data_IF_547851065481
#
_entry.id   IF_547851065481
#
_cell.length_a   1.000
_cell.length_b   1.000
_cell.length_c   1.000
_cell.angle_alpha   90.00
_cell.angle_beta   90.00
_cell.angle_gamma   90.00
#
_symmetry.space_group_name_H-M   'P 1'
#
loop_
_entity.id
_entity.type
_entity.pdbx_description
1 polymer ?
#
# COMPACT_ATOMS: atom_id res chain seq x y z
N UNK A 1 -5.44 -17.66 4.17
CA UNK A 1 -5.99 -16.55 3.45
C UNK A 1 -7.11 -16.03 4.50
N UNK A 2 -7.29 -14.55 4.92
CA UNK A 2 -7.93 -13.61 5.64
C UNK A 2 -8.40 -12.98 4.59
N UNK A 3 -9.83 -12.99 4.66
CA UNK A 3 -11.04 -12.18 3.84
C UNK A 3 -10.75 -10.61 4.76
N UNK A 4 -10.50 -9.67 3.82
CA UNK A 4 -9.66 -8.46 4.49
C UNK A 4 -11.52 -7.57 4.36
N UNK A 5 -11.48 -7.37 2.89
CA UNK A 5 -12.94 -6.29 1.87
C UNK A 5 -13.18 -6.79 1.16
N UNK A 6 -14.41 -6.66 0.76
CA UNK A 6 -15.07 -6.45 -0.21
C UNK A 6 -15.47 -4.86 -1.14
N UNK A 7 -14.27 -4.26 -1.83
CA UNK A 7 -14.69 -3.13 -2.72
C UNK A 7 -15.56 -2.94 -3.50
N UNK A 8 -16.36 -1.94 -3.55
CA UNK A 8 -17.02 -1.80 -4.68
C UNK A 8 -16.86 -0.68 -5.83
N UNK A 9 -16.48 -1.10 -7.01
CA UNK A 9 -15.51 -0.10 -7.55
C UNK A 9 -16.60 0.51 -8.93
N UNK A 10 -17.42 1.48 -9.14
CA UNK A 10 -17.82 2.08 -10.25
C UNK A 10 -17.16 2.05 -11.26
N UNK A 11 -17.41 1.33 -12.05
CA UNK A 11 -16.52 0.83 -13.62
C UNK A 11 -17.27 1.56 -14.34
N UNK A 12 -18.53 2.42 -14.28
CA UNK A 12 -18.85 3.00 -15.91
C UNK A 12 -19.86 4.27 -14.87
N UNK A 13 -20.15 5.69 -15.59
CA UNK A 13 -20.30 7.09 -15.32
C UNK A 13 -21.89 7.13 -15.81
N UNK A 14 -22.35 6.20 -16.92
CA UNK A 14 -23.84 6.52 -16.98
C UNK A 14 -24.26 5.14 -17.17
N UNK A 15 -25.81 5.23 -16.77
CA UNK A 15 -26.79 4.82 -16.96
C UNK A 15 -27.20 3.56 -18.10
N UNK A 16 -27.23 2.60 -18.31
CA UNK A 16 -27.48 1.86 -19.38
C UNK A 16 -29.15 1.89 -19.79
N UNK A 17 -29.28 2.32 -20.27
CA UNK A 17 -30.91 2.10 -20.61
C UNK A 17 -31.55 1.03 -21.66
N UNK A 18 -30.35 0.19 -21.96
CA UNK A 18 -30.95 -0.61 -23.32
C UNK A 18 -30.85 -2.32 -22.25
N UNK A 19 -30.39 -1.98 -21.17
CA UNK A 19 -30.68 -2.89 -19.50
C UNK A 19 -32.12 -3.99 -19.14
N UNK A 20 -32.06 -5.21 -19.75
CA UNK A 20 -33.47 -5.53 -18.83
C UNK A 20 -33.23 -6.01 -17.53
N UNK A 21 -33.80 -4.96 -16.92
CA UNK A 21 -33.60 -4.88 -14.92
C UNK A 21 -33.00 -4.30 -14.40
N UNK A 22 -32.22 -4.27 -13.51
CA UNK A 22 -31.16 -3.28 -12.88
C UNK A 22 -29.76 -2.91 -13.11
N UNK A 23 -29.23 -2.31 -13.93
CA UNK A 23 -28.16 -1.51 -14.84
C UNK A 23 -26.98 -2.33 -13.48
N UNK A 24 -26.03 -3.25 -13.68
CA UNK A 24 -24.71 -3.52 -12.66
C UNK A 24 -23.82 -2.19 -12.97
N UNK A 25 -23.45 -1.09 -12.23
CA UNK A 25 -22.64 0.11 -12.52
C UNK A 25 -21.35 -0.53 -11.56
N UNK A 26 -21.60 -1.64 -10.94
CA UNK A 26 -20.53 -1.90 -10.07
C UNK A 26 -19.92 -3.34 -10.29
N UNK A 27 -18.82 -2.95 -10.14
CA UNK A 27 -17.75 -4.35 -9.77
C UNK A 27 -16.88 -4.61 -8.65
N UNK A 28 -16.83 -6.09 -8.26
CA UNK A 28 -16.42 -5.94 -6.91
C UNK A 28 -15.03 -6.69 -7.05
N UNK A 29 -13.79 -6.25 -5.65
CA UNK A 29 -13.21 -6.69 -5.80
C UNK A 29 -12.67 -6.95 -4.41
N UNK A 30 -12.19 -8.34 -4.28
CA UNK A 30 -12.51 -8.59 -3.01
C UNK A 30 -10.78 -9.09 -2.80
N UNK A 31 -10.50 -8.26 -1.31
CA UNK A 31 -9.23 -8.63 -1.02
C UNK A 31 -8.99 -9.60 0.00
N UNK A 32 -7.93 -10.41 0.37
CA UNK A 32 -7.78 -11.07 0.96
C UNK A 32 -6.25 -10.85 1.47
N UNK A 33 -5.97 -11.62 2.63
CA UNK A 33 -3.90 -11.35 3.20
C UNK A 33 -3.70 -12.54 3.72
N UNK A 34 -2.86 -13.02 3.31
CA UNK A 34 -1.88 -14.19 4.23
C UNK A 34 -1.87 -13.64 5.74
N UNK A 35 -1.43 -12.59 6.05
CA UNK A 35 -0.91 -12.10 7.37
C UNK A 35 -2.49 -11.91 7.71
N UNK A 36 -2.74 -12.20 8.97
CA UNK A 36 -3.75 -11.27 10.18
C UNK A 36 -3.41 -10.44 10.41
N UNK A 37 -4.39 -9.22 10.38
CA UNK A 37 -4.78 -7.92 10.43
C UNK A 37 -3.55 -7.39 9.54
N UNK A 38 -3.88 -7.32 8.25
CA UNK A 38 -2.57 -6.98 7.42
C UNK A 38 -3.45 -5.44 7.56
N UNK A 39 -3.10 -4.14 7.45
CA UNK A 39 -3.43 -2.76 7.22
C UNK A 39 -3.27 -2.03 6.03
N UNK A 40 -4.20 -1.63 5.09
CA UNK A 40 -3.86 -1.18 4.18
C UNK A 40 -3.36 0.36 4.41
N UNK A 41 -2.13 0.57 3.43
CA UNK A 41 -1.55 2.04 3.64
C UNK A 41 -2.48 3.31 3.16
N UNK A 42 -2.13 4.29 3.60
CA UNK A 42 -3.28 5.31 3.30
C UNK A 42 -2.95 5.86 1.97
N UNK A 43 -4.19 6.38 1.51
CA UNK A 43 -3.84 7.14 -0.14
C UNK A 43 -3.57 8.53 0.38
N UNK A 44 -2.48 9.17 -0.93
CA UNK A 44 -2.72 10.59 -0.58
C UNK A 44 -3.61 11.18 -0.41
N UNK A 45 -3.14 12.63 0.29
CA UNK A 45 -4.56 13.62 0.36
C UNK A 45 -3.92 14.41 -0.87
N UNK A 46 -6.09 14.62 -0.91
CA UNK A 46 -6.23 15.65 -1.77
C UNK A 46 -6.12 17.05 -1.45
N UNK A 47 -5.75 18.05 -2.22
CA UNK A 47 -5.45 19.47 -2.08
C UNK A 47 -7.01 20.28 -2.12
N UNK A 48 -7.97 19.60 -2.19
CA UNK A 48 -9.53 20.17 -1.22
C UNK A 48 -8.90 19.83 0.16
N UNK A 49 -8.59 18.75 0.43
CA UNK A 49 -8.61 18.03 1.85
C UNK A 49 -7.32 19.48 2.53
N UNK A 50 -6.13 19.73 2.19
CA UNK A 50 -5.72 20.18 2.40
C UNK A 50 -5.57 21.70 2.46
N UNK A 51 -6.29 22.46 1.62
CA UNK A 51 -6.72 23.60 1.57
C UNK A 51 -7.74 23.90 2.90
N UNK A 52 -8.08 23.44 3.32
CA UNK A 52 -8.87 23.33 4.47
C UNK A 52 -7.81 23.61 5.59
N UNK A 53 -6.64 23.77 5.47
CA UNK A 53 -5.70 23.68 6.91
C UNK A 53 -5.02 25.12 6.06
N UNK A 54 -4.83 25.82 7.25
CA UNK A 54 -5.07 27.46 7.28
C UNK A 54 -4.10 27.75 8.17
N UNK A 55 -3.31 29.12 8.34
CA UNK A 55 -2.08 29.51 9.20
C UNK A 55 -2.27 30.52 9.85
N UNK A 56 -3.63 30.85 10.31
CA UNK A 56 -4.61 32.54 10.74
C UNK A 56 -3.74 33.04 11.46
N UNK A 57 -2.68 32.23 12.13
CA UNK A 57 -2.22 33.21 13.82
C UNK A 57 -0.19 32.63 13.78
N UNK A 58 0.50 33.29 12.12
CA UNK A 58 1.40 32.37 12.06
C UNK A 58 1.92 31.67 13.00
N UNK A 59 1.82 30.77 13.07
CA UNK A 59 2.19 29.46 13.78
C UNK A 59 3.30 28.77 13.25
N UNK A 60 4.55 28.34 14.23
CA UNK A 60 5.32 27.70 14.14
C UNK A 60 5.72 26.52 13.44
N UNK A 61 4.54 25.37 14.02
CA UNK A 61 4.46 24.61 13.35
C UNK A 61 3.47 24.36 12.24
N UNK A 62 3.09 25.17 11.27
CA UNK A 62 2.82 25.25 10.17
C UNK A 62 1.30 25.62 9.79
N UNK A 63 0.35 24.87 9.39
CA UNK A 63 -0.68 25.19 8.60
C UNK A 63 -1.92 24.00 9.97
N UNK A 64 -3.00 24.34 10.09
CA UNK A 64 -4.00 23.74 10.89
C UNK A 64 -5.01 23.74 10.51
N UNK A 65 -6.23 22.85 11.21
CA UNK A 65 -7.25 23.11 10.86
C UNK A 65 -8.07 22.82 12.09
N UNK A 66 -9.18 23.81 12.21
CA UNK A 66 -10.30 24.01 13.69
C UNK A 66 -10.87 22.09 13.76
N UNK A 67 -10.47 22.01 14.85
CA UNK A 67 -11.42 20.67 15.35
C UNK A 67 -11.96 20.82 16.84
N UNK A 68 -12.64 19.19 17.37
CA UNK A 68 -13.15 19.72 18.55
C UNK A 68 -12.56 19.76 19.77
N UNK A 69 -11.94 20.15 20.69
CA UNK A 69 -11.55 20.25 21.90
C UNK A 69 -11.85 19.06 22.67
N UNK A 70 -12.76 18.47 22.65
CA UNK A 70 -13.57 17.19 23.44
C UNK A 70 -13.92 16.07 22.74
N UNK A 71 -13.68 14.92 23.33
CA UNK A 71 -14.24 13.60 22.66
C UNK A 71 -15.58 13.18 23.20
N UNK A 72 -15.99 11.97 22.64
CA UNK A 72 -17.53 11.55 23.40
C UNK A 72 -17.10 10.74 24.53
N UNK A 73 -17.62 10.54 25.67
CA UNK A 73 -17.61 9.12 26.28
C UNK A 73 -17.65 10.18 27.58
N UNK A 74 -17.75 11.16 28.26
CA UNK A 74 -17.99 11.89 29.52
C UNK A 74 -18.15 10.90 30.82
N UNK A 75 -18.91 9.85 30.55
CA UNK A 75 -19.39 9.06 31.69
C UNK A 75 -17.81 8.24 32.37
N UNK A 76 -17.66 7.56 31.06
CA UNK A 76 -16.57 6.76 31.36
C UNK A 76 -15.16 7.47 31.70
N UNK A 77 -14.90 8.56 31.27
CA UNK A 77 -13.59 9.59 31.23
C UNK A 77 -14.04 10.66 32.31
N UNK A 78 -14.44 10.42 33.45
CA UNK A 78 -14.44 11.63 34.37
C UNK A 78 -13.70 12.39 34.84
N UNK A 79 -12.47 11.69 34.95
CA UNK A 79 -11.15 12.54 35.36
C UNK A 79 -10.81 13.50 34.29
N UNK A 80 -11.45 13.40 33.04
CA UNK A 80 -11.40 14.70 32.09
C UNK A 80 -12.74 15.52 31.93
N UNK A 81 -13.27 15.54 32.85
CA UNK A 81 -14.43 16.49 32.71
C UNK A 81 -14.71 17.42 33.77
N UNK A 82 -13.79 18.45 33.61
CA UNK A 82 -13.49 19.44 34.10
C UNK A 82 -13.92 20.96 33.89
N UNK A 83 -13.97 22.23 34.43
CA UNK A 83 -13.97 23.46 34.42
C UNK A 83 -12.56 23.76 33.75
N UNK A 84 -12.99 24.71 32.65
CA UNK A 84 -11.62 25.61 32.23
C UNK A 84 -11.99 27.01 32.46
N UNK A 85 -11.84 28.03 33.15
CA UNK A 85 -12.25 29.50 33.30
C UNK A 85 -11.27 30.10 31.83
N UNK A 86 -12.94 30.63 31.92
CA UNK A 86 -11.80 31.40 30.17
C UNK A 86 -11.47 33.16 30.61
N UNK A 87 -10.51 33.31 29.93
CA UNK A 87 -9.86 34.30 30.22
C UNK A 87 -10.39 35.95 29.82
N UNK A 88 -10.97 35.84 28.74
CA UNK A 88 -11.52 36.84 28.65
C UNK A 88 -13.23 37.22 29.15
N UNK A 89 -13.99 35.97 29.62
CA UNK A 89 -15.09 36.95 30.11
C UNK A 89 -15.44 36.08 31.11
N UNK A 90 -14.73 35.20 31.85
CA UNK A 90 -14.24 34.45 33.46
C UNK A 90 -15.15 33.19 33.23
N UNK A 91 -16.14 32.81 32.37
CA UNK A 91 -16.96 31.95 32.40
C UNK A 91 -16.49 31.03 32.71
N UNK A 92 -17.26 29.85 33.17
CA UNK A 92 -16.46 28.25 33.47
C UNK A 92 -17.11 27.58 32.41
N UNK A 93 -16.70 26.89 31.51
CA UNK A 93 -16.72 26.06 30.40
C UNK A 93 -16.02 24.61 30.56
N UNK A 94 -17.06 23.99 30.73
CA UNK A 94 -17.36 22.45 30.47
C UNK A 94 -17.53 21.81 29.02
N UNK A 95 -16.86 20.65 28.76
CA UNK A 95 -17.37 20.26 27.79
C UNK A 95 -18.55 19.48 27.30
N UNK A 96 -19.01 19.36 26.25
CA UNK A 96 -20.57 19.13 26.05
C UNK A 96 -21.10 17.87 26.60
N UNK A 97 -22.63 17.92 26.36
CA UNK A 97 -22.86 16.32 26.99
C UNK A 97 -22.44 15.06 26.60
N UNK A 98 -21.87 14.49 27.17
CA UNK A 98 -21.65 12.71 27.04
C UNK A 98 -20.13 13.01 26.83
N UNK A 99 -19.35 13.92 26.87
CA UNK A 99 -18.23 14.45 26.31
C UNK A 99 -16.81 14.87 27.47
N UNK A 100 -15.68 14.86 27.11
CA UNK A 100 -14.72 14.93 27.69
C UNK A 100 -13.83 15.65 27.05
N UNK A 101 -12.74 16.40 28.15
CA UNK A 101 -11.53 17.12 26.93
C UNK A 101 -10.52 15.84 26.64
N UNK A 102 -10.00 16.10 25.93
CA UNK A 102 -8.83 15.31 25.32
C UNK A 102 -7.56 15.36 25.80
N UNK A 103 -6.95 15.93 26.83
CA UNK A 103 -6.04 15.75 28.01
C UNK A 103 -6.22 16.07 29.36
N UNK A 104 -5.63 15.11 30.13
CA UNK A 104 -5.54 15.41 31.12
C UNK A 104 -5.66 16.67 31.77
N UNK A 105 -5.63 17.09 33.42
CA UNK A 105 -5.86 18.25 34.28
C UNK A 105 -4.21 19.11 33.69
N UNK A 106 -3.61 18.42 34.21
CA UNK A 106 -2.40 18.75 34.04
C UNK A 106 -1.38 19.40 33.04
N UNK A 107 -1.64 18.13 31.74
CA UNK A 107 -1.48 18.57 30.08
C UNK A 107 -2.41 19.39 29.51
N UNK A 108 -3.82 19.97 30.27
CA UNK A 108 -4.24 20.70 29.38
C UNK A 108 -4.15 22.35 30.47
N UNK A 109 -3.64 22.58 31.58
CA UNK A 109 -3.02 23.63 32.60
C UNK A 109 -2.01 24.25 31.17
N UNK A 110 -0.84 23.28 31.52
CA UNK A 110 0.41 23.76 30.57
C UNK A 110 0.30 24.53 29.24
N UNK A 111 -0.71 23.61 28.33
CA UNK A 111 -0.91 24.67 27.41
C UNK A 111 -1.70 25.79 27.47
N UNK A 112 -2.89 25.83 29.02
CA UNK A 112 -4.25 26.78 28.95
C UNK A 112 -2.59 27.98 29.09
N UNK A 113 -1.91 27.66 30.21
CA UNK A 113 -0.90 28.41 30.59
C UNK A 113 -0.46 29.44 29.59
N UNK A 114 -0.28 28.83 28.08
CA UNK A 114 0.16 29.79 27.09
C UNK A 114 -0.55 31.31 26.71
N UNK A 115 -2.16 31.10 27.64
CA UNK A 115 -2.72 32.66 27.31
C UNK A 115 -2.45 33.60 28.31
N UNK A 116 -2.75 32.88 29.33
CA UNK A 116 -2.28 34.09 30.79
C UNK A 116 -1.81 32.64 31.81
N UNK A 117 -1.77 33.19 33.52
CA UNK A 117 -1.50 32.29 34.58
C UNK A 117 -2.45 31.74 34.74
N UNK A 118 -2.68 30.57 34.85
CA UNK A 118 -3.61 29.89 35.43
C UNK A 118 -3.33 28.10 36.47
N UNK A 119 -4.18 27.76 37.76
CA UNK A 119 -4.00 26.88 38.32
C UNK A 119 -5.02 26.19 38.62
N UNK A 120 -4.85 25.04 39.12
CA UNK A 120 -5.76 23.92 39.47
C UNK A 120 -6.21 24.37 40.43
N UNK A 121 -7.35 24.11 40.53
CA UNK A 121 -8.78 24.55 42.15
C UNK A 121 -9.51 23.58 42.47
N UNK A 122 -9.62 23.23 43.19
CA UNK A 122 -11.24 22.30 43.61
C UNK A 122 -12.52 23.84 43.55
N UNK A 123 -13.26 22.90 42.84
CA UNK A 123 -14.51 23.85 43.44
C UNK A 123 -15.72 23.38 43.03
N UNK A 124 -16.80 23.08 44.20
CA UNK A 124 -18.28 23.10 44.37
C UNK A 124 -18.69 22.94 42.59
N UNK A 125 -18.32 21.81 41.95
CA UNK A 125 -19.08 21.84 40.57
C UNK A 125 -19.39 20.78 39.90
N UNK A 126 -19.91 19.77 41.40
CA UNK A 126 -20.33 18.15 41.06
C UNK A 126 -21.82 18.10 40.33
N UNK A 127 -22.67 19.65 40.68
CA UNK A 127 -24.03 19.62 39.62
C UNK A 127 -23.74 19.62 37.85
N UNK A 128 -22.67 20.24 37.53
CA UNK A 128 -22.09 20.57 36.27
C UNK A 128 -21.47 19.46 35.58
N UNK A 129 -20.59 18.90 36.38
CA UNK A 129 -20.04 17.86 35.94
C UNK A 129 -21.04 16.48 36.11
N UNK A 130 -21.99 16.43 36.47
CA UNK A 130 -22.96 15.38 36.35
C UNK A 130 -24.20 15.37 35.30
N UNK A 131 -24.45 16.86 35.03
CA UNK A 131 -24.75 17.09 33.88
C UNK A 131 -24.16 16.99 32.54
N UNK A 132 -23.05 17.03 32.44
CA UNK A 132 -21.79 16.54 31.24
C UNK A 132 -21.86 15.34 31.56
N UNK A 133 -21.82 14.47 32.39
CA UNK A 133 -21.35 12.73 32.75
C UNK A 133 -22.88 11.97 31.92
N UNK A 134 -24.10 12.97 32.71
CA UNK A 134 -25.60 12.24 32.54
C UNK A 134 -25.67 11.72 33.54
N UNK A 135 -25.06 11.54 34.97
CA UNK A 135 -25.10 11.08 36.60
C UNK A 135 -25.62 11.91 37.26
N UNK A 136 -25.93 11.41 38.62
CA UNK A 136 -26.09 12.39 39.25
C UNK A 136 -24.85 12.90 40.60
N UNK A 137 -24.85 14.18 41.14
CA UNK A 137 -23.58 14.86 41.60
C UNK A 137 -23.38 13.86 42.28
N UNK A 138 -24.06 12.69 43.38
CA UNK A 138 -22.86 12.05 44.25
C UNK A 138 -21.99 10.92 43.28
N UNK A 139 -22.50 10.38 42.43
CA UNK A 139 -22.03 9.43 41.57
C UNK A 139 -20.16 10.06 40.89
N UNK A 140 -20.65 11.54 40.19
CA UNK A 140 -19.57 11.98 39.97
C UNK A 140 -18.07 11.52 40.51
N UNK A 141 -16.99 11.50 39.78
CA UNK A 141 -15.58 11.20 40.21
C UNK A 141 -15.16 12.33 41.21
N UNK A 142 -14.65 12.20 42.61
CA UNK A 142 -14.11 13.17 43.64
C UNK A 142 -12.78 13.54 42.92
N UNK A 143 -12.78 15.01 43.66
CA UNK A 143 -11.14 15.51 43.49
C UNK A 143 -10.51 15.70 42.20
N UNK A 144 -11.31 16.19 40.92
CA UNK A 144 -11.48 16.77 39.85
C UNK A 144 -11.11 18.18 40.12
N UNK A 145 -10.05 18.57 39.88
CA UNK A 145 -10.33 19.74 39.69
C UNK A 145 -9.93 20.80 38.32
N UNK A 146 -10.67 22.00 38.81
CA UNK A 146 -10.74 23.11 37.36
C UNK A 146 -9.25 23.75 37.23
N UNK A 147 -9.19 24.13 36.13
CA UNK A 147 -8.29 24.63 35.53
C UNK A 147 -8.93 26.29 35.70
N UNK A 148 -8.46 27.11 36.76
CA UNK A 148 -8.88 28.45 36.96
C UNK A 148 -7.54 29.78 37.01
N UNK A 149 -8.24 30.94 36.52
CA UNK A 149 -7.19 32.27 36.67
C UNK A 149 -6.87 31.96 38.00
N UNK A 150 -5.21 32.54 38.30
CA UNK A 150 -4.53 32.50 39.24
C UNK A 150 -4.56 34.21 39.16
N UNK A 151 -5.18 34.94 38.73
CA UNK A 151 -4.76 36.52 38.82
C UNK A 151 -6.16 37.12 38.35
N UNK A 152 -6.87 38.15 38.86
CA UNK A 152 -8.05 38.92 38.59
C UNK A 152 -8.42 39.13 37.15
N UNK A 153 -9.87 38.37 36.78
CA UNK A 153 -9.98 38.74 35.12
C UNK A 153 -9.83 39.47 34.34
N UNK A 154 -9.88 40.67 34.94
CA UNK A 154 -8.77 42.11 33.69
C UNK A 154 -7.06 41.90 33.82
N UNK A 155 -6.74 41.23 34.45
CA UNK A 155 -5.16 41.07 33.95
C UNK A 155 -5.11 40.21 33.07
N UNK A 156 -6.01 39.01 33.58
CA UNK A 156 -5.44 37.85 32.40
C UNK A 156 -6.47 38.22 31.34
N UNK A 157 -7.48 38.79 31.13
CA UNK A 157 -7.69 39.04 29.90
C UNK A 157 -6.85 40.15 29.24
N UNK A 158 -6.33 41.07 29.80
CA UNK A 158 -4.91 41.81 29.28
C UNK A 158 -3.99 41.14 28.61
N UNK A 159 -4.09 40.08 29.64
CA UNK A 159 -2.83 38.99 29.06
C UNK A 159 -2.45 38.09 28.03
N UNK A 160 -4.10 37.69 27.81
CA UNK A 160 -5.01 37.20 26.86
C UNK A 160 -5.07 37.89 25.61
N UNK A 161 -5.09 38.97 25.84
CA UNK A 161 -5.60 39.64 24.38
C UNK A 161 -4.61 40.12 23.49
N UNK A 162 -2.87 39.95 24.54
CA UNK A 162 -1.84 40.07 23.76
C UNK A 162 -0.98 39.07 23.40
N UNK A 163 -1.46 38.20 23.68
CA UNK A 163 -1.25 36.37 22.99
C UNK A 163 -1.97 36.48 21.59
N UNK A 164 -3.43 36.71 21.66
CA UNK A 164 -4.13 36.75 20.96
C UNK A 164 -3.88 37.71 19.61
N UNK A 165 -3.34 38.83 19.87
CA UNK A 165 -2.94 39.69 19.09
C UNK A 165 -1.53 39.55 18.43
N UNK A 166 -0.75 39.49 19.31
CA UNK A 166 0.68 38.56 18.37
C UNK A 166 0.38 37.30 18.20
N UNK A 167 -0.53 36.60 17.93
CA UNK A 167 -0.77 35.24 16.98
C UNK A 167 0.54 34.01 18.05
N UNK A 168 0.15 32.90 17.34
CA UNK A 168 1.02 31.89 17.73
C UNK A 168 0.56 31.74 19.12
N UNK A 169 -1.14 31.23 18.49
CA UNK A 169 -2.03 30.56 20.18
C UNK A 169 -1.96 29.51 20.49
N UNK A 170 -1.88 29.46 21.83
CA UNK A 170 -1.99 27.64 22.25
C UNK A 170 -2.64 27.08 21.16
N UNK A 171 -2.71 25.30 21.49
CA UNK A 171 -3.13 24.10 20.89
C UNK A 171 -4.31 24.03 20.94
N UNK A 172 -4.90 24.71 22.16
CA UNK A 172 -6.29 24.81 22.52
C UNK A 172 -6.27 26.54 22.46
N UNK A 173 -7.22 27.06 21.83
CA UNK A 173 -7.39 28.41 21.52
C UNK A 173 -8.94 28.72 21.15
N UNK A 174 -9.68 29.76 21.74
CA UNK A 174 -10.90 30.69 22.13
C UNK A 174 -11.04 31.11 20.49
N UNK A 175 -12.15 30.72 20.08
CA UNK A 175 -13.07 31.13 18.42
C UNK A 175 -13.50 32.26 18.96
N UNK A 176 -14.03 33.40 17.79
CA UNK A 176 -14.73 34.68 17.51
C UNK A 176 -13.76 35.90 18.25
N UNK A 177 -12.99 36.03 17.94
CA UNK A 177 -12.02 36.83 18.37
C UNK A 177 -11.43 36.73 20.20
N UNK A 178 -11.54 35.99 20.90
CA UNK A 178 -11.30 35.56 21.60
C UNK A 178 -12.65 35.30 23.02
N UNK A 179 -13.71 35.45 22.30
CA UNK A 179 -14.86 35.44 22.89
C UNK A 179 -16.09 34.23 22.68
N UNK A 180 -15.16 33.51 21.70
CA UNK A 180 -16.24 32.02 21.59
C UNK A 180 -15.50 30.72 22.36
N UNK A 181 -16.05 29.61 22.30
CA UNK A 181 -15.91 28.55 22.69
C UNK A 181 -13.93 28.00 22.27
N UNK A 182 -13.91 27.10 23.12
CA UNK A 182 -12.25 26.33 23.34
C UNK A 182 -12.45 25.46 22.10
N UNK A 183 -11.51 25.50 21.18
CA UNK A 183 -11.05 24.57 19.89
C UNK A 183 -10.04 24.22 19.88
N UNK A 184 -9.67 23.33 19.41
CA UNK A 184 -8.28 22.59 19.26
C UNK A 184 -7.73 22.93 17.94
N UNK A 185 -6.12 23.01 17.68
CA UNK A 185 -5.33 23.05 16.19
C UNK A 185 -5.29 21.37 15.81
N UNK A 186 -5.12 20.82 15.08
CA UNK A 186 -4.85 19.74 14.46
C UNK A 186 -3.57 19.77 13.30
N UNK A 187 -3.06 20.08 13.25
CA UNK A 187 -2.15 20.49 12.38
C UNK A 187 -1.92 19.49 11.04
N UNK A 188 -1.78 19.67 9.85
CA UNK A 188 -1.52 19.73 8.25
C UNK A 188 -0.33 18.01 8.63
N UNK A 189 0.55 18.19 9.16
CA UNK A 189 1.79 17.61 9.12
C UNK A 189 1.24 16.27 10.34
N UNK A 190 0.86 16.47 11.34
CA UNK A 190 0.31 15.52 11.79
C UNK A 190 -0.57 14.80 11.58
N UNK A 191 -1.28 14.59 10.61
CA UNK A 191 -2.39 14.33 9.79
C UNK A 191 -1.84 13.27 8.54
N UNK A 192 -2.07 11.76 8.96
CA UNK A 192 -1.39 11.24 7.92
C UNK A 192 -2.88 11.26 7.03
N UNK A 193 -2.15 10.27 5.68
CA UNK A 193 -3.16 9.85 4.17
C UNK A 193 -3.98 9.63 4.55
N UNK A 194 -5.33 9.53 3.75
CA UNK A 194 -6.52 9.58 3.44
C UNK A 194 -6.77 7.99 3.40
N UNK A 195 -7.83 7.14 4.76
CA UNK A 195 -7.61 5.86 4.60
C UNK A 195 -8.42 5.44 3.25
N UNK A 196 -8.21 3.87 2.74
CA UNK A 196 -8.63 3.39 1.61
C UNK A 196 -10.31 3.58 2.52
N UNK A 197 -11.11 3.27 1.50
CA UNK A 197 -12.41 2.72 1.53
C UNK A 197 -13.05 2.06 0.75
N UNK A 198 -14.51 1.21 1.58
CA UNK A 198 -14.52 -0.01 0.63
C UNK A 198 -15.81 0.36 -0.98
N UNK A 199 -15.43 1.27 -1.22
CA UNK A 199 -16.61 2.58 -2.59
C UNK A 199 -15.54 3.11 -3.03
N UNK A 200 -15.42 2.87 -4.19
CA UNK A 200 -14.37 3.30 -5.26
C UNK A 200 -15.23 4.05 -6.51
N UNK A 201 -15.28 5.55 -6.28
CA UNK A 201 -15.60 5.88 -7.81
C UNK A 201 -15.16 6.05 -8.84
N UNK A 202 -15.55 6.23 -10.12
CA UNK A 202 -14.96 6.69 -11.12
C UNK A 202 -13.99 7.48 -11.50
N UNK A 203 -14.55 8.30 -10.67
CA UNK A 203 -13.59 10.16 -10.65
C UNK A 203 -12.62 9.78 -10.37
N UNK A 204 -12.13 8.95 -8.74
CA UNK A 204 -11.09 8.36 -8.53
C UNK A 204 -10.18 7.51 -9.29
N UNK A 205 -10.86 6.72 -9.80
CA UNK A 205 -10.41 5.53 -10.06
C UNK A 205 -9.97 4.80 -11.60
N UNK A 206 -10.95 6.22 -12.46
CA UNK A 206 -11.21 5.64 -13.99
C UNK A 206 -12.72 4.84 -14.08
N UNK A 207 -13.26 4.78 -15.32
CA UNK A 207 -13.90 3.74 -15.67
C UNK A 207 -13.66 3.09 -16.76
N UNK A 208 -14.67 1.96 -17.44
CA UNK A 208 -14.06 0.90 -18.97
C UNK A 208 -14.20 2.09 -19.53
N UNK A 209 -14.86 2.62 -20.33
CA UNK A 209 -14.64 3.69 -21.52
C UNK A 209 -13.22 4.91 -21.36
N UNK A 210 -13.00 5.11 -20.14
CA UNK A 210 -11.51 5.56 -20.60
C UNK A 210 -10.78 4.51 -20.41
N UNK A 211 -10.26 4.21 -19.73
CA UNK A 211 -9.55 2.74 -20.09
C UNK A 211 -9.29 2.23 -21.87
N UNK A 212 -10.63 2.24 -22.26
CA UNK A 212 -10.70 1.57 -23.76
C UNK A 212 -10.03 2.85 -24.50
N UNK A 213 -10.20 4.22 -24.40
CA UNK A 213 -9.56 5.63 -24.94
C UNK A 213 -8.56 5.56 -24.86
N UNK A 214 -7.74 5.25 -23.39
CA UNK A 214 -6.53 4.94 -22.94
C UNK A 214 -5.61 4.04 -24.07
N UNK A 215 -6.31 2.65 -23.76
CA UNK A 215 -5.56 1.49 -24.99
C UNK A 215 -5.57 1.97 -25.89
N UNK A 216 -6.62 2.85 -26.82
CA UNK A 216 -6.64 3.07 -28.04
C UNK A 216 -5.31 4.39 -28.38
N UNK A 217 -4.91 4.98 -27.36
CA UNK A 217 -4.28 6.27 -27.98
C UNK A 217 -3.15 5.04 -27.81
N UNK A 218 -3.16 4.31 -26.58
CA UNK A 218 -1.24 3.66 -26.96
C UNK A 218 -1.36 2.65 -28.11
N UNK A 219 -2.23 2.40 -28.27
CA UNK A 219 -1.80 1.96 -29.82
C UNK A 219 -2.12 2.26 -30.81
N UNK A 220 -2.42 3.86 -31.15
CA UNK A 220 -2.41 5.08 -32.12
C UNK A 220 -3.81 4.62 -32.98
N UNK A 221 -5.32 4.04 -32.01
CA UNK A 221 -6.55 3.98 -32.54
C UNK A 221 -6.63 2.49 -33.14
N UNK A 222 -5.52 1.60 -33.57
CA UNK A 222 -5.52 0.34 -34.13
C UNK A 222 -5.71 -1.20 -33.38
N UNK A 223 -6.53 -1.23 -32.16
CA UNK A 223 -6.32 -1.92 -30.87
C UNK A 223 -7.78 -2.67 -30.95
N UNK A 224 -8.09 -3.79 -30.81
CA UNK A 224 -9.41 -4.28 -30.64
C UNK A 224 -9.39 -5.13 -28.81
N UNK A 225 -9.96 -4.45 -28.07
CA UNK A 225 -9.73 -5.51 -26.67
C UNK A 225 -10.80 -5.09 -25.82
N UNK A 226 -11.64 -5.90 -25.55
CA UNK A 226 -13.24 -5.21 -24.94
C UNK A 226 -12.66 -5.48 -22.98
N UNK A 227 -13.14 -4.40 -22.57
CA UNK A 227 -12.94 -3.88 -21.27
C UNK A 227 -11.89 -4.40 -20.27
N UNK A 228 -11.09 -2.93 -21.13
CA UNK A 228 -9.90 -3.22 -20.28
C UNK A 228 -9.93 -2.33 -18.94
N UNK A 229 -9.03 -2.75 -17.77
CA UNK A 229 -9.46 -1.81 -16.63
C UNK A 229 -8.16 -0.12 -16.83
N UNK A 230 -9.07 0.33 -15.98
CA UNK A 230 -7.84 1.14 -16.19
C UNK A 230 -7.08 1.69 -14.93
N UNK A 231 -5.54 2.04 -15.52
CA UNK A 231 -4.71 2.37 -15.18
C UNK A 231 -4.59 3.14 -13.31
N UNK A 232 -5.66 3.50 -13.35
CA UNK A 232 -5.56 4.54 -11.90
C UNK A 232 -6.71 3.70 -10.85
N UNK A 233 -7.30 2.48 -11.76
CA UNK A 233 -7.82 1.29 -10.49
C UNK A 233 -6.58 0.34 -10.16
N UNK A 234 -5.74 0.47 -10.77
CA UNK A 234 -4.71 -0.54 -10.18
C UNK A 234 -3.54 0.21 -9.64
N UNK A 235 -3.33 1.74 -9.73
CA UNK A 235 -2.77 2.28 -9.30
C UNK A 235 -3.38 2.45 -7.96
N UNK A 236 -4.33 2.76 -7.81
CA UNK A 236 -4.96 2.46 -6.22
C UNK A 236 -4.49 1.03 -5.88
N UNK A 237 -4.75 0.27 -6.05
CA UNK A 237 -4.62 -1.06 -5.58
C UNK A 237 -2.85 -1.18 -4.86
N UNK A 238 -1.90 -0.57 -5.69
CA UNK A 238 -1.09 -1.16 -5.64
C UNK A 238 -0.57 0.00 -4.27
N UNK A 239 -1.22 1.42 -3.97
CA UNK A 239 -0.74 2.26 -3.35
C UNK A 239 -1.10 1.83 -2.01
N UNK A 240 -2.03 1.35 -1.46
CA UNK A 240 -2.62 0.78 -0.65
C UNK A 240 -2.10 -0.73 -0.11
N UNK A 241 -1.71 -1.71 -1.35
CA UNK A 241 -0.92 -3.37 -0.55
C UNK A 241 0.13 -3.08 -1.09
N UNK A 242 1.20 -2.58 -1.69
CA UNK A 242 2.54 -2.42 -2.33
C UNK A 242 3.38 -1.25 -2.21
N UNK A 243 4.58 -2.13 -1.32
CA UNK A 243 5.23 -1.45 -0.93
C UNK A 243 6.48 -0.74 -2.57
N UNK A 244 7.63 -0.20 -2.17
CA UNK A 244 8.00 0.42 -3.58
C UNK A 244 8.83 -0.47 -4.26
N UNK A 245 9.23 -1.99 -3.34
CA UNK A 245 10.28 -2.80 -3.70
C UNK A 245 9.27 -3.94 -4.34
N UNK A 246 7.72 -4.25 -4.01
CA UNK A 246 7.07 -5.28 -4.33
C UNK A 246 7.48 -5.94 -5.61
N UNK A 247 6.76 -7.46 -5.77
CA UNK A 247 6.98 -8.00 -6.80
C UNK A 247 5.13 -8.58 -7.09
N UNK A 248 4.64 -7.80 -8.42
CA UNK A 248 3.33 -7.44 -8.39
C UNK A 248 2.76 -8.79 -10.06
N UNK A 249 2.31 -9.71 -9.27
CA UNK A 249 1.37 -10.65 -9.74
C UNK A 249 0.39 -10.65 -10.65
N UNK A 250 -0.03 -10.84 -11.65
CA UNK A 250 -1.08 -10.85 -12.28
C UNK A 250 -1.47 -12.04 -12.99
N UNK A 251 -2.03 -12.96 -13.06
CA UNK A 251 -2.24 -14.25 -13.28
C UNK A 251 -3.13 -14.23 -14.07
N UNK A 252 -4.09 -13.26 -14.81
CA UNK A 252 -4.79 -12.85 -15.61
C UNK A 252 -4.36 -11.64 -16.75
N UNK A 253 -3.69 -11.15 -17.31
CA UNK A 253 -2.86 -10.31 -17.40
C UNK A 253 -3.83 -9.24 -18.44
N UNK A 254 -4.80 -9.63 -19.18
CA UNK A 254 -5.55 -9.13 -19.90
C UNK A 254 -4.82 -8.15 -21.61
N UNK A 255 -5.22 -7.15 -21.11
CA UNK A 255 -4.17 -5.75 -21.82
C UNK A 255 -3.29 -5.38 -21.29
N UNK A 256 -2.44 -5.78 -20.15
CA UNK A 256 -1.42 -5.69 -19.67
C UNK A 256 -1.32 -4.43 -18.40
N UNK A 257 -2.56 -4.20 -17.91
CA UNK A 257 -2.72 -3.00 -17.33
C UNK A 257 -2.13 -2.73 -15.53
N UNK A 258 -1.39 -3.73 -15.41
CA UNK A 258 -0.99 -4.10 -14.30
C UNK A 258 0.30 -4.31 -14.24
N UNK A 259 0.96 -3.85 -15.46
CA UNK A 259 2.29 -3.53 -15.97
C UNK A 259 2.36 -2.15 -16.28
N UNK A 260 1.41 -1.74 -16.66
CA UNK A 260 1.26 -0.37 -16.53
C UNK A 260 1.62 0.48 -15.56
N UNK A 261 0.70 0.17 -14.88
CA UNK A 261 0.28 0.64 -13.82
C UNK A 261 1.31 0.90 -12.40
N UNK A 262 2.52 -0.59 -12.78
CA UNK A 262 3.51 -0.40 -11.97
C UNK A 262 4.82 0.53 -12.54
N UNK A 263 4.93 0.61 -13.66
CA UNK A 263 5.55 1.40 -14.57
C UNK A 263 5.42 2.94 -14.06
N UNK A 264 4.30 3.23 -14.44
CA UNK A 264 3.96 4.53 -13.72
C UNK A 264 4.34 4.81 -12.48
N UNK A 265 3.84 3.86 -11.26
CA UNK A 265 4.28 4.09 -10.07
C UNK A 265 5.57 4.29 -9.92
N UNK A 266 6.52 3.28 -10.43
CA UNK A 266 8.33 3.59 -10.41
C UNK A 266 8.88 4.55 -10.98
N UNK A 267 7.95 5.34 -12.23
CA UNK A 267 8.28 6.63 -12.82
C UNK A 267 8.04 7.41 -11.30
N UNK A 268 6.94 7.93 -10.85
CA UNK A 268 6.46 9.18 -10.60
C UNK A 268 7.29 8.53 -8.86
N UNK A 269 7.58 7.66 -8.28
CA UNK A 269 7.72 7.74 -6.61
C UNK A 269 8.87 7.41 -6.81
N UNK A 270 9.72 6.85 -7.93
CA UNK A 270 11.55 6.30 -7.58
C UNK A 270 11.07 4.73 -7.47
N UNK A 271 10.43 4.49 -7.10
CA UNK A 271 10.20 3.21 -6.56
C UNK A 271 10.83 1.79 -7.60
N UNK A 272 11.33 0.81 -7.15
CA UNK A 272 11.62 -0.68 -8.25
C UNK A 272 10.35 -1.62 -7.99
N UNK A 273 9.20 -1.71 -7.53
CA UNK A 273 8.47 -2.50 -7.82
C UNK A 273 8.79 -3.28 -8.89
N UNK A 274 8.55 -4.45 -9.04
CA UNK A 274 8.59 -5.89 -10.32
C UNK A 274 7.38 -6.43 -10.44
N UNK A 275 6.80 -6.49 -11.69
CA UNK A 275 5.60 -7.17 -12.55
C UNK A 275 6.02 -8.95 -12.86
N UNK A 276 4.83 -9.99 -12.51
CA UNK A 276 4.60 -10.60 -13.65
C UNK A 276 3.66 -10.93 -13.62
N UNK A 277 3.52 -11.08 -15.34
CA UNK A 277 2.01 -11.15 -16.04
C UNK A 277 2.09 -12.57 -16.79
N UNK A 278 0.94 -13.21 -16.36
CA UNK A 278 0.37 -14.09 -17.07
C UNK A 278 -1.08 -14.34 -17.77
N UNK A 279 -0.26 -14.65 -19.49
CA UNK A 279 -1.60 -14.47 -19.68
C UNK A 279 -1.05 -15.87 -21.04
N UNK A 280 -3.01 -16.32 -21.22
CA UNK A 280 -2.98 -17.23 -21.95
C UNK A 280 -3.59 -17.78 -23.07
N UNK A 281 -4.21 -16.47 -24.12
CA UNK A 281 -4.72 -15.95 -25.02
C UNK A 281 -3.92 -15.53 -25.91
N UNK A 282 -4.26 -15.85 -27.48
CA UNK A 282 -3.56 -15.36 -28.49
C UNK A 282 -2.67 -14.05 -28.51
N UNK A 283 -3.61 -12.90 -27.87
CA UNK A 283 -3.18 -11.62 -27.53
C UNK A 283 -2.34 -11.79 -26.82
N UNK A 284 -1.63 -12.01 -26.16
CA UNK A 284 -0.46 -11.72 -25.08
C UNK A 284 0.66 -10.96 -25.67
N UNK A 285 1.43 -11.75 -27.14
CA UNK A 285 2.24 -10.72 -27.36
C UNK A 285 1.83 -9.60 -28.22
N UNK A 286 0.73 -9.50 -29.01
CA UNK A 286 0.43 -8.71 -29.47
C UNK A 286 -0.30 -7.54 -28.77
N UNK A 287 -1.27 -7.80 -27.83
CA UNK A 287 -1.41 -6.52 -27.18
C UNK A 287 -1.03 -6.63 -25.62
N UNK A 288 -0.67 -7.24 -25.18
CA UNK A 288 -0.61 -7.65 -23.35
C UNK A 288 0.85 -6.68 -23.35
N UNK A 289 2.42 -7.62 -24.01
CA UNK A 289 3.75 -7.24 -24.05
C UNK A 289 4.02 -6.03 -24.97
N UNK A 290 3.08 -5.64 -26.45
CA UNK A 290 3.40 -4.78 -27.02
C UNK A 290 2.86 -3.12 -25.95
N UNK A 291 1.60 -3.66 -25.32
CA UNK A 291 1.27 -2.42 -24.42
C UNK A 291 2.16 -2.05 -23.35
N UNK A 292 3.20 -3.55 -22.57
CA UNK A 292 4.70 -2.70 -22.19
C UNK A 292 5.23 -2.17 -22.54
N UNK A 293 5.52 -2.43 -23.80
CA UNK A 293 6.67 -1.72 -24.51
C UNK A 293 6.48 -0.61 -24.86
N UNK A 294 5.23 -0.32 -25.70
CA UNK A 294 4.91 1.19 -25.54
C UNK A 294 4.71 2.12 -24.69
N UNK A 295 4.08 1.58 -23.16
CA UNK A 295 4.48 2.21 -22.03
C UNK A 295 6.09 2.87 -21.91
N UNK A 296 6.74 1.61 -21.49
CA UNK A 296 8.71 1.97 -21.54
C UNK A 296 8.94 2.77 -22.34
N UNK A 297 8.34 3.01 -23.95
CA UNK A 297 9.12 3.49 -24.79
C UNK A 297 8.47 5.26 -25.36
N UNK A 298 7.23 5.62 -24.50
CA UNK A 298 6.55 6.65 -24.96
C UNK A 298 5.67 5.86 -26.08
N UNK A 299 4.36 7.09 -26.44
CA UNK A 299 3.54 6.47 -27.14
C UNK A 299 2.55 7.97 -27.69
N UNK A 300 1.95 8.16 -28.16
CA UNK A 300 1.27 9.03 -29.31
C UNK A 300 2.25 10.35 -30.14
N UNK A 301 1.72 11.55 -30.37
CA UNK A 301 2.35 12.28 -31.47
C UNK A 301 1.83 13.76 -30.80
N UNK A 302 3.10 14.89 -31.27
CA UNK A 302 2.56 16.03 -31.33
C UNK A 302 1.67 16.22 -29.67
N UNK A 303 0.90 16.95 -29.47
CA UNK A 303 0.52 17.55 -28.32
C UNK A 303 -0.13 16.04 -27.62
N UNK A 304 -0.39 14.88 -28.03
CA UNK A 304 -0.44 13.78 -27.70
C UNK A 304 0.08 13.20 -27.25
N UNK A 305 1.60 13.20 -27.38
CA UNK A 305 2.80 12.71 -26.88
C UNK A 305 2.81 12.35 -25.51
N UNK A 306 3.16 10.89 -25.08
CA UNK A 306 3.39 10.67 -23.74
C UNK A 306 4.57 10.10 -23.37
N UNK A 307 5.57 10.53 -22.87
CA UNK A 307 6.73 10.35 -22.51
C UNK A 307 6.81 9.02 -21.92
N UNK A 308 7.97 8.01 -22.03
CA UNK A 308 8.04 6.87 -21.51
C UNK A 308 8.09 6.70 -20.45
N UNK A 309 8.08 5.59 -19.66
CA UNK A 309 8.25 5.46 -17.86
C UNK A 309 9.67 4.93 -18.00
N UNK A 310 10.42 4.23 -19.01
CA UNK A 310 11.63 3.65 -19.00
C UNK A 310 11.48 2.40 -18.32
N UNK A 311 12.62 1.63 -18.20
CA UNK A 311 12.17 0.25 -17.94
C UNK A 311 12.46 -0.39 -18.66
N UNK A 312 12.30 -2.09 -18.39
CA UNK A 312 12.42 -3.66 -19.02
C UNK A 312 11.46 -3.96 -18.86
N UNK A 313 11.65 -5.61 -19.85
CA UNK A 313 10.81 -6.72 -19.15
C UNK A 313 11.56 -7.69 -20.38
N UNK A 314 10.80 -9.11 -19.57
CA UNK A 314 11.53 -10.34 -20.39
C UNK A 314 10.32 -10.71 -20.73
N UNK A 315 10.27 -11.40 -22.55
CA UNK A 315 8.86 -12.04 -22.57
C UNK A 315 8.93 -13.56 -22.88
N UNK A 316 8.01 -14.30 -22.08
CA UNK A 316 8.55 -15.68 -23.17
C UNK A 316 7.68 -16.41 -23.04
N UNK A 317 7.23 -17.29 -23.89
CA UNK A 317 6.43 -17.96 -23.75
C UNK A 317 6.88 -19.58 -23.72
N UNK A 318 5.42 -20.27 -23.64
CA UNK A 318 5.63 -22.10 -23.39
C UNK A 318 6.52 -22.82 -24.11
N UNK A 319 7.50 -23.30 -24.19
CA UNK A 319 8.10 -24.19 -25.52
C UNK A 319 7.69 -25.40 -24.99
N UNK A 320 7.88 -26.17 -26.13
CA UNK A 320 8.08 -27.68 -26.18
C UNK A 320 7.90 -28.40 -24.92
N UNK A 321 6.83 -29.29 -24.49
CA UNK A 321 6.82 -30.61 -23.35
C UNK A 321 8.01 -30.68 -23.08
N UNK A 322 8.99 -30.97 -21.41
CA UNK A 322 9.90 -31.12 -21.21
C UNK A 322 9.79 -33.21 -21.06
N UNK A 323 8.52 -33.50 -20.96
CA UNK A 323 8.56 -35.12 -20.90
C UNK A 323 7.10 -35.43 -21.85
N UNK A 324 7.59 -36.36 -22.26
CA UNK A 324 6.80 -36.61 -23.18
C UNK A 324 5.16 -37.56 -22.36
N UNK A 325 4.17 -38.29 -22.81
CA UNK A 325 3.25 -38.77 -22.22
C UNK A 325 3.71 -40.15 -22.06
N UNK A 326 4.74 -40.60 -22.57
CA UNK A 326 5.45 -42.11 -22.25
C UNK A 326 6.46 -41.78 -21.08
N UNK A 327 6.52 -40.40 -20.64
CA UNK A 327 7.56 -40.34 -19.37
C UNK A 327 8.82 -40.11 -20.02
N UNK A 328 9.39 -40.51 -21.52
CA UNK A 328 10.92 -39.66 -21.96
C UNK A 328 11.15 -38.59 -21.66
N UNK A 329 12.40 -37.97 -22.02
CA UNK A 329 12.59 -36.43 -22.12
C UNK A 329 12.22 -36.60 -23.51
N UNK A 330 11.93 -35.26 -23.98
CA UNK A 330 11.50 -34.62 -25.47
C UNK A 330 12.78 -33.89 -25.71
N UNK A 331 13.22 -34.99 -26.69
CA UNK A 331 14.82 -34.10 -27.36
C UNK A 331 14.83 -33.18 -28.07
N UNK A 332 13.39 -32.10 -28.49
CA UNK A 332 13.07 -31.16 -29.02
C UNK A 332 13.34 -30.17 -28.05
N UNK A 333 13.45 -30.02 -27.17
CA UNK A 333 13.40 -29.16 -25.81
C UNK A 333 15.10 -28.82 -26.12
N UNK A 334 15.84 -29.24 -26.34
CA UNK A 334 17.28 -29.31 -26.50
C UNK A 334 18.54 -29.82 -24.87
N UNK A 335 19.52 -30.38 -25.18
CA UNK A 335 20.18 -30.80 -24.11
C UNK A 335 20.41 -29.76 -22.96
N UNK A 336 20.60 -28.40 -23.58
CA UNK A 336 20.90 -27.53 -22.89
C UNK A 336 19.67 -26.91 -21.42
N UNK A 337 18.59 -27.02 -22.17
CA UNK A 337 17.67 -26.85 -21.66
C UNK A 337 16.95 -27.60 -20.61
N UNK A 338 17.02 -29.50 -20.85
CA UNK A 338 17.00 -30.39 -20.17
C UNK A 338 18.07 -30.47 -18.93
N UNK A 339 19.24 -29.72 -19.47
CA UNK A 339 20.44 -29.34 -18.04
C UNK A 339 20.03 -28.63 -17.45
N UNK A 340 19.29 -27.51 -17.43
CA UNK A 340 19.16 -26.22 -16.74
C UNK A 340 18.04 -26.85 -15.95
N UNK A 341 16.79 -28.20 -16.39
CA UNK A 341 15.61 -28.18 -15.51
C UNK A 341 16.47 -29.15 -14.47
N UNK A 342 17.04 -30.52 -15.52
CA UNK A 342 17.81 -31.40 -14.04
C UNK A 342 18.19 -31.03 -12.86
N UNK A 343 19.12 -30.21 -13.09
CA UNK A 343 20.24 -29.10 -11.98
C UNK A 343 19.06 -28.60 -11.09
N UNK A 344 18.53 -27.93 -11.71
CA UNK A 344 17.34 -27.00 -10.71
C UNK A 344 16.64 -27.92 -9.71
N UNK A 345 16.20 -29.02 -10.94
CA UNK A 345 15.27 -30.13 -10.20
C UNK A 345 15.73 -30.95 -8.54
N UNK A 346 17.59 -30.95 -8.94
CA UNK A 346 18.06 -31.70 -7.71
C UNK A 346 18.34 -30.66 -6.87
N UNK A 347 18.72 -29.10 -6.90
CA UNK A 347 19.90 -28.31 -6.17
C UNK A 347 18.64 -27.21 -5.66
N UNK A 348 17.57 -27.18 -6.25
CA UNK A 348 16.84 -25.82 -6.65
C UNK A 348 17.54 -24.48 -6.87
N UNK A 349 18.82 -24.07 -7.36
CA UNK A 349 19.69 -23.79 -8.06
C UNK A 349 19.41 -23.52 -9.27
N UNK A 350 19.98 -22.24 -10.08
CA UNK A 350 19.83 -22.17 -11.40
C UNK A 350 21.71 -22.73 -11.51
N UNK A 351 21.19 -23.60 -12.95
CA UNK A 351 22.41 -24.05 -13.57
C UNK A 351 23.53 -22.87 -14.07
N UNK A 352 24.64 -23.07 -13.21
CA UNK A 352 25.78 -21.89 -13.38
C UNK A 352 26.15 -21.69 -15.02
N UNK A 353 26.41 -20.46 -15.25
CA UNK A 353 26.57 -19.80 -16.44
C UNK A 353 27.76 -20.26 -17.43
N UNK A 354 28.95 -20.58 -16.33
CA UNK A 354 29.94 -20.88 -17.06
C UNK A 354 30.20 -22.31 -16.82
N UNK A 355 29.90 -23.01 -17.88
CA UNK A 355 30.19 -24.32 -17.62
C UNK A 355 31.93 -24.95 -18.17
N UNK A 356 32.71 -25.79 -17.87
CA UNK A 356 34.22 -26.12 -17.81
C UNK A 356 34.16 -26.47 -19.19
N UNK A 357 34.63 -25.72 -20.36
CA UNK A 357 34.58 -26.82 -21.81
C UNK A 357 35.49 -28.22 -21.83
N UNK A 358 36.14 -28.30 -20.82
CA UNK A 358 37.09 -29.90 -20.79
C UNK A 358 36.22 -30.54 -19.89
N UNK A 359 34.80 -30.49 -19.54
CA UNK A 359 33.75 -31.63 -18.71
C UNK A 359 32.68 -30.99 -19.14
N UNK A 360 32.30 -31.94 -20.66
CA UNK A 360 31.33 -31.47 -20.97
C UNK A 360 29.79 -32.23 -20.44
N UNK A 361 29.72 -33.21 -19.46
CA UNK A 361 28.51 -33.40 -19.05
C UNK A 361 28.24 -32.70 -17.48
N UNK A 362 29.74 -32.51 -17.07
CA UNK A 362 29.39 -31.49 -15.73
C UNK A 362 28.22 -30.47 -15.83
N UNK A 363 27.75 -30.42 -14.99
CA UNK A 363 26.23 -29.61 -14.56
C UNK A 363 26.82 -28.12 -13.62
N UNK A 364 27.64 -28.71 -11.98
CA UNK A 364 27.65 -27.77 -10.89
C UNK A 364 27.69 -28.65 -10.06
N UNK A 365 28.52 -28.22 -8.76
CA UNK A 365 28.67 -28.29 -7.42
C UNK A 365 27.89 -27.71 -6.40
N UNK A 366 27.12 -28.64 -5.62
CA UNK A 366 25.96 -28.18 -4.99
C UNK A 366 26.00 -29.03 -3.77
N UNK A 367 26.49 -28.11 -2.47
CA UNK A 367 26.42 -28.79 -0.92
C UNK A 367 27.75 -30.01 -1.26
N UNK A 368 28.79 -29.70 -1.80
CA UNK A 368 29.49 -30.47 -1.97
C UNK A 368 29.38 -31.83 -2.90
N UNK A 369 28.16 -31.87 -3.54
CA UNK A 369 27.58 -32.65 -4.35
C UNK A 369 28.05 -32.26 -5.92
N UNK A 370 28.51 -33.45 -6.01
CA UNK A 370 29.00 -32.86 -7.91
C UNK A 370 28.16 -33.54 -8.86
N UNK A 371 27.17 -32.69 -10.20
CA UNK A 371 25.99 -33.20 -10.60
C UNK A 371 26.47 -33.49 -12.13
N UNK A 372 26.33 -34.58 -12.72
CA UNK A 372 26.74 -34.93 -14.40
C UNK A 372 25.57 -35.48 -14.93
N UNK A 373 25.14 -35.07 -16.19
CA UNK A 373 24.18 -35.38 -16.82
C UNK A 373 25.23 -35.56 -18.60
N UNK A 374 25.14 -37.12 -18.11
CA UNK A 374 25.87 -37.65 -19.23
C UNK A 374 24.82 -38.15 -20.22
N UNK A 375 24.34 -36.98 -20.79
CA UNK A 375 23.32 -37.34 -22.03
C UNK A 375 23.82 -36.99 -23.59
N UNK A 376 23.38 -37.95 -24.79
CA UNK A 376 24.09 -37.61 -25.69
C UNK A 376 22.63 -37.95 -26.58
N UNK A 377 22.01 -36.94 -27.58
CA UNK A 377 20.69 -37.08 -28.37
C UNK A 377 21.05 -38.37 -29.78
N UNK A 378 20.60 -39.02 -29.45
CA UNK A 378 20.26 -40.30 -30.78
C UNK A 378 21.15 -40.96 -30.34
N UNK A 379 21.76 -41.11 -28.74
CA UNK A 379 22.64 -42.13 -28.29
C UNK A 379 22.36 -42.54 -26.78
N UNK A 380 22.29 -43.89 -26.86
CA UNK A 380 21.91 -44.27 -25.32
C UNK A 380 23.53 -44.25 -24.73
N UNK A 381 23.61 -43.81 -23.41
CA UNK A 381 24.52 -43.47 -22.90
C UNK A 381 24.36 -44.09 -21.77
N UNK A 382 25.90 -44.90 -21.20
CA UNK A 382 26.17 -45.98 -20.31
C UNK A 382 27.09 -45.67 -19.12
N UNK A 383 26.47 -45.44 -17.95
CA UNK A 383 27.47 -44.94 -16.53
C UNK A 383 28.09 -46.24 -16.38
N UNK A 384 29.47 -46.63 -16.89
CA UNK A 384 30.43 -47.55 -17.10
C UNK A 384 31.43 -47.20 -16.30
N UNK A 385 32.53 -48.07 -16.06
CA UNK A 385 33.85 -47.26 -14.84
C UNK A 385 34.67 -46.68 -16.11
N UNK A 386 34.40 -46.55 -17.61
CA UNK A 386 34.60 -45.92 -18.51
C UNK A 386 34.89 -44.25 -17.91
N UNK A 387 33.23 -43.82 -18.21
CA UNK A 387 33.01 -42.56 -17.91
C UNK A 387 33.19 -42.48 -16.26
N UNK A 388 33.36 -43.02 -15.36
CA UNK A 388 33.79 -42.60 -13.87
C UNK A 388 35.40 -42.24 -14.24
N UNK A 389 35.97 -42.89 -14.54
CA UNK A 389 37.33 -42.82 -15.05
C UNK A 389 37.54 -41.05 -15.81
N UNK A 390 36.69 -40.87 -16.22
CA UNK A 390 36.51 -39.30 -16.97
C UNK A 390 36.11 -38.13 -15.71
N UNK A 391 35.69 -38.82 -14.84
CA UNK A 391 35.08 -37.56 -13.52
C UNK A 391 36.48 -36.95 -12.78
N UNK A 392 37.00 -35.54 -13.07
CA UNK A 392 37.95 -35.43 -12.31
C UNK A 392 37.69 -34.46 -11.03
N UNK A 393 36.46 -33.58 -11.07
CA UNK A 393 36.16 -33.19 -9.97
C UNK A 393 35.84 -33.43 -8.84
N UNK A 394 36.07 -33.20 -7.60
CA UNK A 394 36.66 -34.02 -6.73
C UNK A 394 35.15 -33.46 -5.30
N UNK A 395 34.49 -34.45 -5.40
CA UNK A 395 33.27 -33.91 -4.54
C UNK A 395 33.36 -35.31 -3.40
N UNK A 396 32.07 -34.83 -2.11
CA UNK A 396 31.54 -35.81 -1.41
C UNK A 396 30.56 -36.85 -1.59
N UNK A 397 29.92 -36.60 -2.53
CA UNK A 397 28.88 -37.25 -3.22
C UNK A 397 28.58 -37.01 -4.59
N UNK A 398 28.13 -38.01 -5.46
CA UNK A 398 27.90 -37.94 -6.93
C UNK A 398 26.85 -37.95 -7.23
N UNK A 399 25.93 -37.18 -8.07
CA UNK A 399 24.90 -37.55 -8.67
C UNK A 399 25.14 -37.49 -10.42
N UNK A 400 24.89 -38.53 -10.82
CA UNK A 400 24.89 -39.02 -12.34
C UNK A 400 23.99 -39.17 -13.00
N UNK A 401 23.51 -38.72 -14.34
CA UNK A 401 21.97 -38.75 -14.89
C UNK A 401 22.61 -39.51 -16.03
N UNK A 402 22.05 -40.99 -16.66
CA UNK A 402 22.87 -41.51 -18.00
C UNK A 402 21.23 -42.10 -18.02
N UNK A 403 21.35 -42.59 -19.43
CA UNK A 403 20.21 -43.82 -19.72
C UNK A 403 20.63 -45.44 -19.43
N UNK A 404 21.62 -46.13 -19.23
CA UNK A 404 21.97 -46.84 -18.25
C UNK A 404 22.86 -46.73 -17.30
N UNK A 405 22.97 -47.99 -16.62
CA UNK A 405 24.12 -47.93 -15.77
C UNK A 405 24.87 -49.58 -15.36
N UNK A 406 25.92 -49.89 -15.95
CA UNK A 406 26.74 -51.21 -16.61
C UNK A 406 27.57 -51.39 -14.40
N UNK A 407 27.29 -50.30 -14.20
CA UNK A 407 28.42 -50.50 -12.54
C UNK A 407 27.00 -51.16 -11.58
N UNK A 408 27.67 -51.98 -11.20
CA UNK A 408 26.83 -53.33 -9.69
C UNK A 408 26.37 -51.98 -8.57
N UNK A 409 25.20 -52.31 -8.24
CA UNK A 409 24.97 -51.69 -6.99
C UNK A 409 25.71 -52.05 -6.04
N UNK A 410 26.32 -52.92 -5.48
CA UNK A 410 27.51 -52.78 -4.79
C UNK A 410 28.80 -51.99 -4.73
N UNK A 411 28.83 -51.61 -5.85
CA UNK A 411 30.28 -50.91 -5.83
C UNK A 411 29.76 -48.95 -6.17
N UNK A 412 28.82 -48.63 -5.82
CA UNK A 412 27.92 -47.56 -6.00
C UNK A 412 27.51 -47.15 -5.02
#
# INVERSE_FOLDING_TARGET
>A
SCFVSNISWQRTYSMRNDSQGIPAEIEHILVYSKKPMWIPSKLPRTEEMNSKYKNPDNDPQGPWQNTTAFAPGGTTHQGMVYAIQHPFTGKMMYPTRDAHWRYQQEQMLEIMRGWCNYELKELDDAHERAAVCGLTPDEVRQGVKAIVLSEPLDVSSQKAKKVYERGQWPRFYFTSGGKGGIRRKTYMESVGGKPATNYWPFSETGHTDEAKKDLLSIFGGKVTFDTPKPARLIERVLTIAASPDSIVLDSFAGSGTTAHAVLNMNKADGGNRRFILVEMMDYADSITAERVKRVIDGYGEGKKAVEGTGGNFSYYELGPVLLLPDGNLNEEVGAQKIREYVYYMETKEPLPTEQPKDKPYFMGLCHNTAYYFYYERERVTTLDHTFLATIQTKAEGYTIYADLCAIPQETL
#
